data_IF_469972488204
#
_entry.id   IF_469972488204
#
_cell.length_a   1.000
_cell.length_b   1.000
_cell.length_c   1.000
_cell.angle_alpha   90.00
_cell.angle_beta   90.00
_cell.angle_gamma   90.00
#
_symmetry.space_group_name_H-M   'P 1'
#
loop_
_entity.id
_entity.type
_entity.pdbx_description
1 polymer ?
#
# COMPACT_ATOMS: atom_id res chain seq x y z
N UNK A 1 -14.15 13.34 -15.58
CA UNK A 1 -13.43 13.71 -14.49
C UNK A 1 -13.17 13.09 -13.34
N UNK A 2 -14.12 11.38 -13.30
CA UNK A 2 -13.75 10.50 -12.20
C UNK A 2 -12.49 9.62 -11.96
N UNK A 3 -12.44 9.51 -13.18
CA UNK A 3 -10.80 8.28 -12.90
C UNK A 3 -9.88 8.86 -12.47
N UNK A 4 -9.42 10.38 -12.19
CA UNK A 4 -8.38 11.11 -11.39
C UNK A 4 -8.82 10.97 -10.14
N UNK A 5 -10.01 11.21 -9.89
CA UNK A 5 -10.38 11.24 -8.22
C UNK A 5 -10.06 9.28 -8.00
N UNK A 6 -10.50 8.68 -8.35
CA UNK A 6 -10.48 7.26 -8.10
C UNK A 6 -9.09 6.61 -8.10
N UNK A 7 -8.16 7.10 -8.77
CA UNK A 7 -6.73 7.47 -8.41
C UNK A 7 -6.08 7.66 -6.93
N UNK A 8 -6.62 9.24 -7.07
CA UNK A 8 -5.98 9.60 -5.55
C UNK A 8 -6.75 9.16 -4.88
N UNK A 9 -7.93 8.25 -4.67
CA UNK A 9 -8.47 7.26 -3.60
C UNK A 9 -7.81 6.35 -3.35
N UNK A 10 -7.53 5.59 -4.66
CA UNK A 10 -6.69 4.50 -4.51
C UNK A 10 -5.54 4.57 -3.90
N UNK A 11 -4.61 5.44 -3.80
CA UNK A 11 -3.48 5.70 -3.74
C UNK A 11 -3.71 6.29 -2.08
N UNK A 12 -4.54 6.90 -1.50
CA UNK A 12 -5.03 7.16 -0.38
C UNK A 12 -5.43 6.05 0.46
N UNK A 13 -5.94 5.10 0.10
CA UNK A 13 -6.21 3.65 0.82
C UNK A 13 -4.96 2.70 1.18
N UNK A 14 -4.48 2.16 -0.33
CA UNK A 14 -2.94 1.95 0.00
C UNK A 14 -1.92 2.57 1.37
N UNK A 15 -2.13 4.08 1.01
CA UNK A 15 -1.17 4.38 2.05
C UNK A 15 -1.53 4.83 3.23
N UNK A 16 -3.11 4.70 3.48
CA UNK A 16 -3.38 4.40 5.21
C UNK A 16 -3.40 2.95 5.69
N UNK A 17 -3.24 1.97 4.76
CA UNK A 17 -3.28 0.31 4.55
C UNK A 17 -1.54 0.41 5.20
N UNK A 18 -0.99 1.00 4.16
CA UNK A 18 0.59 1.14 4.80
C UNK A 18 0.74 1.89 6.26
N UNK A 19 -0.30 3.73 6.79
CA UNK A 19 0.38 3.29 7.50
C UNK A 19 0.15 2.87 8.85
N UNK A 20 -1.28 1.88 8.66
CA UNK A 20 -1.50 1.24 9.67
C UNK A 20 -0.84 -0.25 9.72
N UNK A 21 -0.36 -1.32 8.98
CA UNK A 21 0.54 -1.42 8.69
C UNK A 21 2.10 -1.51 9.80
N UNK A 22 2.45 -0.29 9.69
CA UNK A 22 3.43 -0.16 10.00
C UNK A 22 3.06 0.82 11.52
N UNK A 23 2.38 1.01 11.87
CA UNK A 23 1.79 1.77 13.57
C UNK A 23 1.45 0.67 14.18
N UNK A 24 0.13 -0.05 13.55
CA UNK A 24 -0.60 -1.05 14.27
C UNK A 24 -0.03 -2.21 15.31
N UNK A 25 1.26 -2.77 14.92
CA UNK A 25 1.85 -3.99 15.36
C UNK A 25 2.65 -3.16 16.66
N UNK A 26 3.05 -1.55 17.29
CA UNK A 26 3.30 -0.69 18.22
C UNK A 26 2.73 -0.53 19.24
N UNK A 27 1.39 -0.93 19.06
CA UNK A 27 0.23 -0.52 19.65
C UNK A 27 -0.48 -1.63 20.38
N UNK A 28 -1.09 -1.07 21.67
CA UNK A 28 -1.36 -2.06 22.56
C UNK A 28 -3.00 -2.68 21.74
N UNK A 29 -3.62 -2.34 21.34
CA UNK A 29 -4.58 -2.61 19.91
C UNK A 29 -3.79 -4.69 19.41
N UNK A 30 -2.44 -4.28 18.90
CA UNK A 30 -1.66 -5.62 18.50
C UNK A 30 -1.40 -6.62 19.55
N UNK A 31 -1.17 -5.90 20.80
CA UNK A 31 -0.72 -7.03 22.23
C UNK A 31 -1.62 -7.48 22.86
N UNK A 32 -2.87 -7.04 22.61
CA UNK A 32 -4.39 -7.24 23.72
C UNK A 32 -5.48 -7.70 22.48
N UNK A 33 -4.96 -8.62 21.35
CA UNK A 33 -6.06 -9.41 20.50
C UNK A 33 -6.71 -10.26 21.23
N UNK A 34 -8.28 -9.72 21.26
CA UNK A 34 -8.71 -10.82 21.96
C UNK A 34 -9.14 -11.76 20.90
N UNK A 35 -8.86 -11.57 19.26
CA UNK A 35 -8.79 -12.93 18.53
C UNK A 35 -7.82 -13.97 18.87
N UNK A 36 -7.02 -13.26 18.82
CA UNK A 36 -5.36 -14.24 18.87
C UNK A 36 -5.77 -15.03 20.36
N UNK A 37 -6.40 -14.34 21.75
CA UNK A 37 -6.25 -15.03 22.52
C UNK A 37 -7.36 -16.08 22.76
N UNK A 38 -8.50 -15.77 21.58
CA UNK A 38 -9.22 -16.64 21.85
C UNK A 38 -8.89 -18.19 20.94
N UNK A 39 -7.59 -17.44 19.56
CA UNK A 39 -7.14 -18.56 18.82
C UNK A 39 -5.79 -19.36 19.73
N UNK A 40 -5.12 -18.88 20.64
CA UNK A 40 -4.48 -19.65 21.72
C UNK A 40 -5.45 -20.78 22.67
N UNK A 41 -6.16 -19.88 22.90
CA UNK A 41 -6.67 -21.08 23.84
C UNK A 41 -7.90 -22.32 23.39
N UNK A 42 -8.28 -22.04 21.91
CA UNK A 42 -8.74 -22.82 21.10
C UNK A 42 -7.34 -23.94 20.88
N UNK A 43 -6.00 -23.59 20.20
CA UNK A 43 -4.31 -24.42 20.11
C UNK A 43 -3.79 -24.91 21.28
N UNK A 44 -4.48 -24.13 21.91
CA UNK A 44 -2.87 -25.15 23.49
C UNK A 44 -1.57 -24.06 23.33
N UNK A 45 -2.16 -23.22 22.11
CA UNK A 45 -0.16 -22.74 21.66
C UNK A 45 -0.05 -21.22 22.11
N UNK A 46 0.53 -21.66 23.09
CA UNK A 46 1.21 -19.56 23.76
C UNK A 46 2.30 -19.37 23.32
N UNK A 47 2.85 -20.06 22.63
CA UNK A 47 4.44 -19.65 21.43
C UNK A 47 3.67 -18.96 20.12
N UNK A 48 2.52 -18.83 19.88
CA UNK A 48 1.93 -18.24 18.73
C UNK A 48 2.02 -16.60 19.21
N UNK A 49 1.82 -16.71 20.61
CA UNK A 49 1.75 -15.00 21.07
C UNK A 49 2.81 -14.38 21.60
N UNK A 50 3.58 -15.08 21.83
CA UNK A 50 5.14 -14.85 21.70
C UNK A 50 5.85 -14.47 20.27
N UNK A 51 5.39 -15.12 19.36
CA UNK A 51 6.12 -15.13 18.43
C UNK A 51 5.60 -14.15 17.67
N UNK A 52 4.53 -13.70 18.09
CA UNK A 52 3.54 -12.49 17.29
C UNK A 52 3.65 -11.17 18.10
N UNK A 53 4.25 -11.29 19.05
CA UNK A 53 4.38 -10.16 20.06
C UNK A 53 6.30 -9.80 20.26
N UNK A 54 6.34 -10.35 19.26
CA UNK A 54 8.30 -10.49 18.90
C UNK A 54 8.65 -9.40 17.82
N UNK A 55 9.85 -8.73 18.66
CA UNK A 55 10.10 -7.25 18.01
C UNK A 55 10.80 -7.87 16.47
N UNK A 56 10.86 -8.84 15.91
CA UNK A 56 10.94 -9.12 14.66
C UNK A 56 9.87 -9.40 13.94
N UNK A 57 8.95 -10.39 14.44
CA UNK A 57 7.65 -10.22 13.64
C UNK A 57 7.27 -8.63 13.30
N UNK A 58 7.14 -7.88 14.67
CA UNK A 58 6.47 -6.42 14.27
C UNK A 58 7.35 -5.75 13.68
N UNK A 59 8.55 -5.85 13.09
CA UNK A 59 9.99 -5.36 12.48
C UNK A 59 9.53 -5.43 10.59
N UNK A 60 9.10 -6.62 10.88
CA UNK A 60 8.57 -7.40 9.41
C UNK A 60 6.99 -6.77 9.10
N UNK A 61 6.50 -6.96 9.52
CA UNK A 61 5.11 -6.07 9.62
C UNK A 61 5.24 -4.23 9.17
N UNK A 62 6.10 -4.34 9.86
CA UNK A 62 6.24 -2.71 9.68
C UNK A 62 7.22 -2.42 8.50
N UNK A 63 8.09 -3.06 8.46
CA UNK A 63 8.45 -2.90 7.01
C UNK A 63 7.80 -3.05 6.03
N UNK A 64 7.01 -4.41 5.67
CA UNK A 64 6.23 -4.74 4.64
C UNK A 64 4.88 -3.38 4.60
N UNK A 65 4.63 -2.55 5.77
CA UNK A 65 4.17 -1.09 5.52
C UNK A 65 4.62 -0.27 4.78
N UNK A 66 6.16 -0.32 5.41
CA UNK A 66 7.16 0.77 4.41
C UNK A 66 6.92 0.26 2.92
N UNK A 67 7.47 -0.79 2.36
CA UNK A 67 7.49 -1.33 0.98
C UNK A 67 5.96 -0.85 0.68
N UNK A 68 5.27 -0.73 0.99
CA UNK A 68 3.74 -0.95 0.41
C UNK A 68 3.33 0.63 0.32
N UNK A 69 4.10 1.72 0.91
CA UNK A 69 3.65 2.98 0.83
C UNK A 69 5.18 3.56 -0.04
N UNK A 70 6.22 2.53 -0.07
CA UNK A 70 7.31 3.14 -1.35
C UNK A 70 7.01 2.63 -2.59
N UNK A 71 6.15 1.17 -2.66
CA UNK A 71 5.37 1.12 -4.05
C UNK A 71 4.42 1.70 -4.60
N UNK A 72 3.78 2.49 -3.94
CA UNK A 72 2.64 3.45 -4.17
C UNK A 72 2.92 4.74 -4.75
N UNK A 73 4.30 5.06 -3.40
CA UNK A 73 4.87 6.30 -4.23
C UNK A 73 5.55 6.42 -5.65
N UNK A 74 6.22 4.92 -5.85
CA UNK A 74 7.04 4.69 -7.20
C UNK A 74 5.89 4.71 -8.38
N UNK A 75 4.77 3.99 -8.49
CA UNK A 75 3.45 3.62 -8.94
C UNK A 75 3.71 5.55 -9.63
N UNK A 76 3.03 6.21 -8.14
CA UNK A 76 2.22 7.19 -8.68
C UNK A 76 3.33 8.70 -9.23
N UNK A 77 4.69 8.25 -9.38
CA UNK A 77 5.38 8.95 -10.00
C UNK A 77 5.68 8.39 -11.00
N UNK A 78 5.78 6.98 -11.67
CA UNK A 78 5.57 6.52 -13.08
C UNK A 78 4.45 7.21 -13.97
N UNK A 79 2.92 6.79 -13.14
CA UNK A 79 2.17 7.43 -13.92
C UNK A 79 2.12 8.86 -14.31
N UNK A 80 2.80 10.21 -13.74
CA UNK A 80 3.10 11.49 -13.95
C UNK A 80 3.83 11.54 -15.56
N UNK A 81 4.83 10.61 -15.69
CA UNK A 81 5.73 10.63 -16.52
C UNK A 81 5.04 10.22 -17.70
N UNK A 82 4.30 9.21 -17.54
CA UNK A 82 3.34 8.54 -18.53
C UNK A 82 1.87 9.76 -19.21
N UNK A 83 1.42 10.49 -18.08
CA UNK A 83 0.36 11.50 -18.79
C UNK A 83 1.01 12.31 -19.03
N UNK A 84 2.67 12.78 -19.14
CA UNK A 84 3.41 13.62 -20.30
C UNK A 84 3.62 13.71 -21.09
N UNK A 85 3.94 11.79 -21.62
CA UNK A 85 4.26 11.35 -22.73
C UNK A 85 2.91 11.72 -23.55
N UNK A 86 2.02 11.27 -22.99
CA UNK A 86 0.63 10.91 -23.86
C UNK A 86 0.35 12.73 -24.28
N UNK A 87 0.37 13.76 -23.38
CA UNK A 87 0.05 14.98 -23.64
C UNK A 87 0.91 16.11 -24.73
N UNK A 88 2.00 15.31 -24.47
CA UNK A 88 2.89 15.43 -25.47
C UNK A 88 2.84 15.02 -26.67
N UNK A 89 2.81 13.98 -27.11
CA UNK A 89 1.92 13.05 -28.36
C UNK A 89 0.68 13.67 -28.91
N UNK A 90 0.03 14.11 -28.06
CA UNK A 90 -1.37 14.43 -28.44
C UNK A 90 -1.54 15.82 -29.13
N UNK A 91 -0.31 16.61 -28.57
CA UNK A 91 -0.10 17.86 -29.13
C UNK A 91 0.69 17.83 -30.45
N UNK A 92 1.40 16.69 -30.96
CA UNK A 92 2.10 16.54 -32.00
C UNK A 92 0.88 16.92 -33.34
N UNK A 93 0.90 17.52 -34.03
CA UNK A 93 -0.38 17.81 -35.40
C UNK A 93 0.16 16.74 -36.39
N UNK A 94 -1.35 15.58 -36.36
CA UNK A 94 -0.99 14.48 -37.57
C UNK A 94 -0.42 15.21 -38.65
N UNK A 95 0.81 14.61 -39.40
CA UNK A 95 1.01 14.81 -40.59
C UNK A 95 0.48 15.06 -41.10
N UNK A 96 0.07 15.84 -42.08
CA UNK A 96 -1.54 15.99 -43.57
C UNK A 96 -1.19 14.52 -44.40
N UNK A 97 -2.00 14.12 -44.00
CA UNK A 97 -2.46 13.02 -44.88
C UNK A 97 -2.49 13.88 -46.70
N UNK A 98 -1.18 13.53 -46.99
CA UNK A 98 -1.26 14.48 -48.07
C UNK A 98 -1.74 12.59 -49.38
N UNK A 99 -3.08 13.15 -49.77
CA UNK A 99 -3.61 11.62 -50.81
C UNK A 99 -2.26 11.90 -51.39
N UNK A 100 -2.30 10.42 -51.83
CA UNK A 100 -1.81 9.22 -53.39
C UNK A 100 -2.61 8.79 -53.36
#
# INVERSE_FOLDING_TARGET
>A
MSAKVTVILYILVYFELGAILIVAPWTSFWSDNVLLAYLVQRTGSAELLLTLNSTAVKAGVTGLGALNVLLGLWEASRYRDLLRLIEEGRRRPSPPQGEQ
#
